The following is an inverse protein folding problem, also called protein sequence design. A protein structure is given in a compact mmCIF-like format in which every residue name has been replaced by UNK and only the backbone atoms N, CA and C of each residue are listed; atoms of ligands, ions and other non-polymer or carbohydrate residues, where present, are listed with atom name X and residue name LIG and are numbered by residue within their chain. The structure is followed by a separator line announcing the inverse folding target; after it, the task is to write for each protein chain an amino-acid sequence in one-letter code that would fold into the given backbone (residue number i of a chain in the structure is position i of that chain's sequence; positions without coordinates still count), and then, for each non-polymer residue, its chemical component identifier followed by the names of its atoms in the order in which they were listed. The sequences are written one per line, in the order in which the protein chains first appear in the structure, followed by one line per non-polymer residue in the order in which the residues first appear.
data_IF_626719764008
#
_entry.id   IF_626719764008
#
_cell.length_a   1.000
_cell.length_b   1.000
_cell.length_c   1.000
_cell.angle_alpha   90.00
_cell.angle_beta   90.00
_cell.angle_gamma   90.00
#
_symmetry.space_group_name_H-M   'P 1'
#
loop_
_entity.id
_entity.type
_entity.pdbx_description
1 polymer ?
#
# COMPACT_ATOMS: atom_id res chain seq x y z
N UNK A 1 -25.83 -12.47 1.19
CA UNK A 1 -24.63 -12.10 0.54
C UNK A 1 -24.06 -13.86 0.18
N UNK A 2 -23.82 -14.62 -0.77
CA UNK A 2 -23.59 -15.45 -0.88
C UNK A 2 -22.07 -15.76 -0.56
N UNK A 3 -21.33 -16.52 0.32
CA UNK A 3 -20.04 -16.92 0.66
C UNK A 3 -19.01 -17.12 -0.02
N UNK A 4 -18.92 -16.91 -1.81
CA UNK A 4 -18.14 -17.05 -2.42
C UNK A 4 -18.23 -15.10 -2.88
N UNK A 5 -18.75 -14.41 -2.64
CA UNK A 5 -18.96 -12.79 -2.62
C UNK A 5 -18.16 -11.92 -1.22
N UNK A 6 -18.39 -13.08 0.09
CA UNK A 6 -17.95 -12.68 0.86
C UNK A 6 -16.17 -12.84 0.89
N UNK A 7 -15.78 -14.11 0.48
CA UNK A 7 -14.19 -14.68 0.17
C UNK A 7 -13.62 -13.28 -0.70
N UNK A 8 -14.22 -12.85 -2.30
CA UNK A 8 -13.83 -12.05 -2.29
C UNK A 8 -13.60 -10.78 -2.02
N UNK A 9 -14.46 -10.37 -1.36
CA UNK A 9 -14.22 -9.07 -0.66
C UNK A 9 -13.45 -9.23 0.71
N UNK A 10 -13.06 -10.21 1.56
CA UNK A 10 -12.12 -10.30 2.83
C UNK A 10 -11.01 -10.48 1.87
N UNK A 11 -10.36 -10.86 0.61
CA UNK A 11 -9.42 -11.05 -0.15
C UNK A 11 -8.73 -9.75 -0.52
N UNK A 12 -10.12 -8.74 -1.19
CA UNK A 12 -10.07 -7.39 -1.59
C UNK A 12 -9.22 -6.57 -0.07
N UNK A 13 -10.14 -6.36 0.80
CA UNK A 13 -9.70 -6.02 2.02
C UNK A 13 -8.19 -6.46 2.09
N UNK A 14 -7.73 -7.40 2.59
CA UNK A 14 -6.42 -8.28 2.65
C UNK A 14 -5.44 -7.40 1.47
N UNK A 15 -5.88 -7.71 0.43
CA UNK A 15 -5.17 -7.40 -0.28
C UNK A 15 -4.73 -5.96 -0.52
N UNK A 16 -5.78 -4.72 -0.44
CA UNK A 16 -5.50 -3.15 -0.34
C UNK A 16 -4.77 -2.92 0.85
N UNK A 17 -5.22 -3.61 2.02
CA UNK A 17 -4.17 -3.53 3.47
C UNK A 17 -2.57 -3.50 3.35
N UNK A 18 -2.53 -5.29 2.73
CA UNK A 18 -1.02 -5.50 2.41
C UNK A 18 -0.06 -4.24 1.20
N UNK A 19 -1.15 -3.38 0.21
CA UNK A 19 -0.50 -2.57 -0.14
C UNK A 19 -0.39 -1.26 0.66
N UNK A 20 -1.10 -0.85 1.19
CA UNK A 20 -1.11 0.38 2.25
C UNK A 20 0.16 0.23 3.16
N UNK A 21 0.67 -1.25 4.15
CA UNK A 21 1.23 -1.54 4.46
C UNK A 21 2.85 -1.12 3.90
N UNK A 22 3.02 -2.09 2.66
CA UNK A 22 4.29 -1.82 1.92
C UNK A 22 4.45 -0.25 1.64
N UNK A 23 3.69 0.56 1.33
CA UNK A 23 3.50 1.71 1.28
C UNK A 23 3.82 2.40 2.41
N UNK A 24 3.05 2.44 3.21
CA UNK A 24 4.13 2.85 4.55
C UNK A 24 5.21 2.39 5.15
N UNK A 25 5.73 1.30 5.13
CA UNK A 25 6.92 1.03 5.51
C UNK A 25 8.28 1.46 4.18
N UNK A 26 7.86 1.81 3.02
CA UNK A 26 8.79 3.17 2.27
C UNK A 26 8.98 4.22 3.04
N UNK A 27 7.77 4.91 3.54
CA UNK A 27 7.75 6.45 4.36
C UNK A 27 8.39 6.27 5.28
N UNK A 28 8.54 5.32 6.13
CA UNK A 28 9.12 4.82 7.33
C UNK A 28 10.68 4.61 7.87
N UNK A 29 11.10 4.18 6.36
CA UNK A 29 12.33 3.67 6.20
C UNK A 29 13.28 5.11 5.64
N UNK A 30 13.49 6.61 5.87
CA UNK A 30 13.95 7.50 5.64
C UNK A 30 15.34 6.96 5.32
N UNK A 31 16.20 6.61 4.55
CA UNK A 31 17.52 6.85 3.97
C UNK A 31 17.63 5.55 3.86
N UNK A 32 16.99 4.41 3.62
CA UNK A 32 17.00 3.05 2.68
C UNK A 32 17.26 3.45 1.43
N UNK A 33 18.18 2.53 0.24
CA UNK A 33 17.64 2.43 -1.02
C UNK A 33 16.87 1.88 -1.15
N UNK A 34 16.02 2.04 -2.69
CA UNK A 34 15.00 1.17 -3.12
C UNK A 34 15.23 0.69 -4.24
N UNK A 35 14.94 -0.50 -3.87
CA UNK A 35 15.58 -1.72 -5.62
C UNK A 35 13.84 -1.88 -5.56
N UNK A 36 13.95 -1.79 -6.81
CA UNK A 36 12.87 -2.07 -7.89
C UNK A 36 13.20 -3.20 -8.80
N UNK A 37 12.82 -4.58 -8.40
CA UNK A 37 13.12 -5.89 -9.37
C UNK A 37 14.37 -6.14 -8.71
N UNK A 38 14.85 -6.45 -9.63
CA UNK A 38 16.51 -6.99 -10.04
C UNK A 38 17.73 -5.73 -10.09
N UNK A 39 17.02 -4.83 -11.55
CA UNK A 39 17.75 -4.37 -12.28
C UNK A 39 17.94 -2.49 -11.52
N UNK A 40 16.57 -1.96 -10.66
CA UNK A 40 16.84 -0.86 -10.57
C UNK A 40 16.93 -0.77 -9.12
N UNK A 41 18.20 0.15 -8.93
CA UNK A 41 18.26 0.30 -7.81
C UNK A 41 18.40 2.08 -7.18
N UNK A 42 17.80 2.56 -6.21
CA UNK A 42 17.32 4.45 -6.75
C UNK A 42 18.28 4.77 -5.38
N UNK A 43 19.49 5.41 -5.35
CA UNK A 43 20.37 5.58 -4.38
C UNK A 43 20.62 7.11 -3.96
N UNK A 44 20.13 7.77 -5.45
CA UNK A 44 20.25 8.99 -5.31
C UNK A 44 19.50 9.71 -4.72
N UNK A 45 19.85 10.82 -3.32
CA UNK A 45 19.08 11.12 -2.06
C UNK A 45 18.25 12.15 -2.73
N UNK A 46 18.03 13.10 -3.91
CA UNK A 46 17.27 13.70 -4.70
C UNK A 46 15.81 12.90 -4.96
N UNK A 47 15.89 12.02 -5.54
CA UNK A 47 15.31 11.00 -5.89
C UNK A 47 14.10 10.42 -5.15
N UNK A 48 15.03 9.81 -3.79
CA UNK A 48 14.49 9.03 -3.28
C UNK A 48 13.63 9.95 -2.28
N UNK A 49 13.77 11.71 -2.40
CA UNK A 49 13.10 12.17 -1.60
C UNK A 49 12.13 12.46 -2.75
N UNK A 50 11.98 12.53 -3.57
CA UNK A 50 11.08 12.72 -4.99
C UNK A 50 9.32 11.33 -4.66
N UNK A 51 10.36 9.98 -4.47
CA UNK A 51 9.90 8.98 -4.30
C UNK A 51 9.05 8.73 -3.01
N UNK A 52 9.79 8.82 -2.09
CA UNK A 52 8.88 9.44 -0.67
C UNK A 52 7.50 10.69 -0.73
N UNK A 53 8.06 11.69 -1.62
CA UNK A 53 6.78 12.29 -1.40
C UNK A 53 6.21 11.70 -2.21
N UNK A 54 5.77 11.26 -3.31
CA UNK A 54 4.39 10.70 -3.92
C UNK A 54 4.47 9.74 -3.50
N UNK A 55 4.91 8.19 -2.84
CA UNK A 55 4.41 7.73 -1.96
C UNK A 55 3.47 8.54 -0.83
N UNK A 56 3.55 9.06 -0.05
CA UNK A 56 2.78 9.98 0.92
C UNK A 56 1.25 10.46 0.43
N UNK A 57 1.86 11.11 -1.53
CA UNK A 57 0.63 11.62 -2.02
C UNK A 57 -0.19 10.45 -2.61
N UNK A 58 -0.02 9.52 -2.82
CA UNK A 58 -0.51 7.92 -3.00
C UNK A 58 -1.10 7.41 -1.82
N UNK A 59 -0.98 7.53 -0.61
CA UNK A 59 -1.22 6.98 1.07
C UNK A 59 -2.22 7.39 1.31
N UNK A 60 -1.92 9.54 1.23
CA UNK A 60 -3.83 10.74 1.46
C UNK A 60 -4.46 9.78 0.08
N UNK A 61 -4.36 9.30 -1.11
CA UNK A 61 -5.47 9.12 -1.63
C UNK A 61 -6.04 8.14 -1.96
N UNK A 62 -5.44 6.78 -1.79
CA UNK A 62 -5.53 5.71 -1.52
C UNK A 62 -6.58 5.86 0.02
N UNK A 63 -6.49 5.96 0.82
CA UNK A 63 -7.19 6.41 2.17
C UNK A 63 -7.97 4.58 2.77
N UNK A 64 -8.79 4.87 3.06
CA UNK A 64 -9.47 3.57 3.25
C UNK A 64 -10.25 2.63 2.63
N UNK A 65 -10.36 1.88 2.15
CA UNK A 65 -11.27 1.14 1.37
C UNK A 65 -12.56 1.03 1.82
N UNK A 66 -13.36 1.64 0.90
CA UNK A 66 -14.94 2.26 1.45
C UNK A 66 -15.93 1.11 1.54
N UNK A 67 -15.28 -0.23 1.79
CA UNK A 67 -16.18 -1.21 2.18
C UNK A 67 -15.70 -1.96 3.64
N UNK A 68 -17.46 -2.28 4.50
CA UNK A 68 -17.23 -2.57 5.39
C UNK A 68 -18.13 -3.69 5.42
N UNK A 69 -17.65 -5.10 5.69
CA UNK A 69 -18.34 -6.30 6.53
C UNK A 69 -19.29 -5.68 7.47
N UNK A 70 -20.63 -5.43 7.32
CA UNK A 70 -21.11 -6.08 9.27
C UNK A 70 -21.79 -7.33 8.92
N UNK A 71 -20.95 -8.15 9.92
CA UNK A 71 -21.67 -9.08 10.63
C UNK A 71 -23.26 -8.88 10.72
N UNK A 72 -24.02 -9.40 9.98
CA UNK A 72 -25.64 -9.27 10.34
C UNK A 72 -25.70 -10.33 11.66
N UNK A 73 -25.88 -9.66 12.79
CA UNK A 73 -26.82 -10.48 13.97
C UNK A 73 -27.83 -11.54 13.23
#
# INVERSE_FOLDING_TARGET
MDEATVDVIQQLMAWHQKRVDELQLIVDQKGASIKIGEEIEITDPEVLKGVHLGVKISLSLLGKLPISLKEGE
#
